data_IF_166302194740
#
_entry.id   IF_166302194740
#
_cell.length_a   1.000
_cell.length_b   1.000
_cell.length_c   1.000
_cell.angle_alpha   90.00
_cell.angle_beta   90.00
_cell.angle_gamma   90.00
#
_symmetry.space_group_name_H-M   'P 1'
#
loop_
_entity.id
_entity.type
_entity.pdbx_description
1 polymer ?
#
# COMPACT_ATOMS: atom_id res chain seq x y z
N UNK A 1 -8.99 -24.22 13.66
CA UNK A 1 -7.97 -24.42 13.76
C UNK A 1 -7.13 -24.15 12.14
N UNK A 2 -7.91 -22.95 11.55
CA UNK A 2 -7.24 -21.98 10.68
C UNK A 2 -7.06 -21.11 10.71
N UNK A 3 -6.81 -20.57 12.14
CA UNK A 3 -5.91 -19.01 12.63
C UNK A 3 -6.86 -17.98 13.11
N UNK A 4 -7.91 -19.01 13.62
CA UNK A 4 -9.41 -18.22 13.83
C UNK A 4 -9.21 -17.48 15.19
N UNK A 5 -7.72 -17.92 15.90
CA UNK A 5 -7.56 -16.89 17.43
C UNK A 5 -7.22 -15.85 17.02
N UNK A 6 -6.38 -15.46 15.93
CA UNK A 6 -5.23 -14.38 15.62
C UNK A 6 -6.24 -13.34 15.13
N UNK A 7 -5.61 -12.15 15.38
CA UNK A 7 -6.44 -10.65 15.06
C UNK A 7 -6.29 -10.85 13.32
N UNK A 8 -6.94 -9.83 12.65
CA UNK A 8 -7.00 -9.71 11.27
C UNK A 8 -5.43 -8.86 10.94
N UNK A 9 -4.21 -8.24 11.94
CA UNK A 9 -3.42 -7.55 11.92
C UNK A 9 -2.65 -8.82 12.20
N UNK A 10 -2.61 -9.38 13.07
CA UNK A 10 -1.57 -10.74 13.81
C UNK A 10 -1.51 -11.79 11.93
N UNK A 11 -2.85 -11.76 11.72
CA UNK A 11 -2.86 -13.13 10.31
C UNK A 11 -1.92 -12.42 9.19
N UNK A 12 -1.89 -10.77 9.05
CA UNK A 12 -1.38 -10.12 7.99
C UNK A 12 0.26 -10.22 8.51
N UNK A 13 0.76 -10.31 10.14
CA UNK A 13 2.11 -9.89 9.77
C UNK A 13 2.71 -11.64 9.84
N UNK A 14 1.97 -12.84 9.79
CA UNK A 14 2.59 -14.09 9.32
C UNK A 14 2.55 -14.06 8.09
N UNK A 15 1.50 -13.67 7.25
CA UNK A 15 1.43 -13.38 5.73
C UNK A 15 2.69 -13.17 5.66
N UNK A 16 2.81 -11.83 5.87
CA UNK A 16 4.54 -11.22 5.82
C UNK A 16 5.83 -12.02 6.02
N UNK A 17 5.41 -12.80 7.32
CA UNK A 17 6.85 -13.59 7.91
C UNK A 17 6.65 -14.97 6.31
N UNK A 18 5.66 -15.30 5.67
CA UNK A 18 5.68 -16.45 4.80
C UNK A 18 6.13 -15.75 3.68
N UNK A 19 6.09 -14.90 3.39
CA UNK A 19 6.90 -14.28 2.11
C UNK A 19 7.90 -13.87 1.89
N UNK A 20 8.58 -13.01 3.19
CA UNK A 20 10.42 -13.48 3.93
C UNK A 20 10.94 -14.65 3.55
N UNK A 21 10.29 -15.69 4.06
CA UNK A 21 10.70 -17.15 4.09
C UNK A 21 10.72 -17.50 2.70
N UNK A 22 9.72 -17.38 2.15
CA UNK A 22 9.76 -17.72 0.38
C UNK A 22 10.95 -17.54 -0.42
N UNK A 23 11.54 -15.80 -0.23
CA UNK A 23 12.58 -15.25 -0.22
C UNK A 23 12.43 -15.22 -1.79
N UNK A 24 11.41 -14.82 -2.45
CA UNK A 24 10.68 -14.34 -3.84
C UNK A 24 11.02 -13.29 -3.83
N UNK A 25 11.47 -12.70 -5.41
CA UNK A 25 11.96 -11.56 -5.59
C UNK A 25 10.60 -10.45 -6.12
N UNK A 26 9.62 -10.87 -6.45
CA UNK A 26 8.98 -10.65 -6.64
C UNK A 26 7.77 -10.34 -5.92
N UNK A 27 6.93 -9.47 -5.16
CA UNK A 27 6.52 -9.43 -3.93
C UNK A 27 4.81 -9.31 -4.52
N UNK A 28 3.70 -9.35 -4.71
CA UNK A 28 2.38 -8.55 -4.93
C UNK A 28 1.83 -8.40 -3.42
N UNK A 29 1.96 -7.54 -3.11
CA UNK A 29 0.73 -7.02 -1.72
C UNK A 29 -0.56 -6.53 -2.07
N UNK A 30 -1.22 -6.71 -1.26
CA UNK A 30 -2.42 -6.10 -1.50
C UNK A 30 -3.10 -5.71 0.43
N UNK A 31 -2.84 -4.39 0.82
CA UNK A 31 -2.53 -4.07 1.47
C UNK A 31 -4.60 -3.70 2.34
N UNK A 32 -4.82 -4.52 2.65
CA UNK A 32 -6.25 -4.58 2.81
C UNK A 32 -6.41 -3.82 4.20
N UNK A 33 -7.53 -2.69 4.13
CA UNK A 33 -7.29 -2.31 5.12
C UNK A 33 -8.34 -2.63 6.37
N UNK A 34 -8.05 -4.03 7.18
CA UNK A 34 -8.38 -4.02 8.37
C UNK A 34 -8.48 -3.13 10.09
N UNK A 35 -9.71 -2.51 10.32
CA UNK A 35 -9.65 -1.54 11.35
C UNK A 35 -8.42 -2.14 12.47
N UNK A 36 -7.11 -1.58 12.32
CA UNK A 36 -6.03 -2.08 13.38
C UNK A 36 -5.94 -1.25 14.37
N UNK A 37 -5.76 -1.40 15.47
CA UNK A 37 -4.97 0.02 16.33
C UNK A 37 -3.86 -0.15 16.16
N UNK A 38 -3.43 1.37 16.34
CA UNK A 38 -2.34 2.51 15.73
C UNK A 38 -1.01 1.30 16.28
N UNK A 39 -0.71 0.71 17.44
CA UNK A 39 0.52 0.00 17.44
C UNK A 39 0.46 -1.00 16.30
N UNK A 40 -0.60 -1.89 16.35
CA UNK A 40 -0.56 -3.40 15.35
C UNK A 40 -0.40 -2.22 13.99
N UNK A 41 -0.89 -1.26 13.34
CA UNK A 41 -1.12 -0.71 12.41
C UNK A 41 0.90 -0.07 12.33
N UNK A 42 1.61 0.05 13.27
CA UNK A 42 2.95 0.57 13.35
C UNK A 42 3.97 -0.45 12.92
N UNK A 43 3.55 -1.52 13.39
CA UNK A 43 4.17 -3.08 13.24
C UNK A 43 3.80 -3.75 12.12
N UNK A 44 2.77 -3.71 11.68
CA UNK A 44 2.48 -3.59 10.42
C UNK A 44 3.55 -2.85 9.32
N UNK A 45 3.60 -1.66 9.78
CA UNK A 45 3.92 -0.84 8.25
C UNK A 45 5.99 -1.11 8.60
N UNK A 46 5.83 -1.03 9.99
CA UNK A 46 7.83 -1.70 9.85
C UNK A 46 7.75 -2.96 9.34
N UNK A 47 6.84 -4.23 9.16
CA UNK A 47 6.68 -5.76 8.96
C UNK A 47 6.85 -5.37 7.27
N UNK A 48 6.27 -4.39 6.68
CA UNK A 48 5.85 -3.90 5.42
C UNK A 48 6.99 -3.56 4.71
N UNK A 49 7.53 -2.41 5.32
CA UNK A 49 9.31 -2.18 5.03
C UNK A 49 10.11 -2.93 5.22
N UNK A 50 10.24 -4.05 5.72
CA UNK A 50 11.19 -5.08 6.21
C UNK A 50 11.26 -6.20 4.90
N UNK A 51 9.65 -6.29 4.34
CA UNK A 51 9.76 -7.26 3.59
C UNK A 51 9.35 -7.02 2.17
N UNK A 52 9.80 -5.44 1.63
CA UNK A 52 9.60 -4.93 0.57
C UNK A 52 11.12 -4.88 -0.20
N UNK A 53 12.41 -4.68 0.88
CA UNK A 53 13.63 -4.35 1.06
C UNK A 53 14.40 -4.96 0.08
N UNK A 54 14.76 -4.98 -0.42
CA UNK A 54 15.58 -5.26 -1.99
C UNK A 54 14.76 -6.09 -2.35
N UNK A 55 13.80 -6.09 -2.99
CA UNK A 55 12.66 -6.90 -3.43
C UNK A 55 11.89 -5.90 -4.63
N UNK A 56 11.41 -6.25 -5.84
CA UNK A 56 10.41 -5.66 -6.48
C UNK A 56 9.19 -5.64 -5.82
N UNK A 57 8.63 -4.62 -5.26
CA UNK A 57 7.17 -5.15 -4.72
C UNK A 57 5.85 -4.41 -5.22
N UNK A 58 4.99 -4.71 -5.43
CA UNK A 58 3.61 -4.63 -6.79
C UNK A 58 2.39 -4.40 -5.58
N UNK A 59 2.06 -3.33 -4.85
CA UNK A 59 1.52 -2.81 -3.45
C UNK A 59 0.01 -2.09 -3.98
N UNK A 60 -0.88 -2.68 -4.19
CA UNK A 60 -2.21 -2.31 -3.73
C UNK A 60 -2.63 -1.32 -2.53
N UNK A 61 -2.08 -0.13 -2.50
CA UNK A 61 -1.95 0.84 -1.21
C UNK A 61 -3.20 1.41 -1.42
N UNK A 62 -3.57 1.24 0.24
CA UNK A 62 -4.67 2.18 0.71
C UNK A 62 -4.33 2.89 1.64
N UNK A 63 -2.96 3.29 2.15
CA UNK A 63 -2.67 4.27 3.07
C UNK A 63 -1.49 4.81 2.04
N UNK A 64 -1.98 6.24 2.52
CA UNK A 64 -1.15 7.29 2.27
C UNK A 64 0.60 7.10 2.22
N UNK A 65 0.86 6.90 3.63
CA UNK A 65 2.39 6.65 3.40
C UNK A 65 3.14 5.55 2.96
N UNK A 66 2.37 4.49 2.36
CA UNK A 66 3.09 3.63 1.23
C UNK A 66 2.47 3.99 -0.60
N UNK A 67 1.72 5.22 -0.43
CA UNK A 67 1.95 5.62 -1.62
C UNK A 67 2.91 6.37 -1.97
N UNK A 68 3.18 7.20 -0.50
CA UNK A 68 4.18 8.44 -0.63
C UNK A 68 5.61 7.54 -0.74
N UNK A 69 5.89 6.73 -0.38
CA UNK A 69 6.98 6.05 -0.27
C UNK A 69 7.53 5.21 -1.46
N UNK A 70 6.33 5.08 -1.94
CA UNK A 70 6.65 4.40 -3.39
C UNK A 70 7.44 5.10 -4.92
N UNK A 71 8.15 4.31 -5.43
CA UNK A 71 9.31 4.82 -6.27
C UNK A 71 8.24 5.12 -7.64
N UNK A 72 7.84 4.41 -8.02
CA UNK A 72 6.50 4.97 -9.16
C UNK A 72 4.81 4.25 -8.45
N UNK A 73 4.10 5.10 -8.67
CA UNK A 73 2.70 5.30 -8.65
C UNK A 73 2.02 5.00 -9.89
N UNK A 74 0.67 3.72 -10.10
CA UNK A 74 -0.05 3.79 -11.46
C UNK A 74 -1.10 3.86 -10.84
N UNK A 75 -1.35 4.55 -11.87
CA UNK A 75 -3.20 5.01 -11.62
C UNK A 75 -4.14 4.72 -12.52
N UNK A 76 -4.77 3.31 -12.02
CA UNK A 76 -5.88 2.98 -12.89
C UNK A 76 -7.44 3.51 -12.99
N UNK A 77 -8.06 3.57 -13.90
CA UNK A 77 -9.29 4.33 -14.02
C UNK A 77 -10.23 3.26 -15.64
N UNK A 78 -10.94 3.01 -14.71
CA UNK A 78 -11.55 1.98 -15.62
C UNK A 78 -11.04 0.69 -16.50
N UNK A 79 -10.11 0.22 -16.01
CA UNK A 79 -9.52 -1.11 -16.25
C UNK A 79 -8.20 -0.46 -17.02
N UNK A 80 -7.53 0.45 -17.38
CA UNK A 80 -6.72 1.28 -17.83
C UNK A 80 -5.71 1.88 -17.21
N UNK A 81 -4.50 2.01 -17.04
CA UNK A 81 -3.37 2.91 -16.86
C UNK A 81 -3.49 4.51 -17.24
N UNK A 82 -4.08 5.33 -16.81
CA UNK A 82 -4.27 6.57 -16.55
C UNK A 82 -3.20 7.57 -16.64
N UNK A 83 -2.53 7.49 -15.52
CA UNK A 83 -1.66 8.38 -14.94
C UNK A 83 -0.39 7.44 -14.71
N UNK A 84 0.92 7.86 -14.53
CA UNK A 84 2.21 6.67 -13.38
C UNK A 84 3.32 7.69 -13.87
N UNK A 85 4.16 7.89 -12.38
CA UNK A 85 4.74 8.68 -11.98
C UNK A 85 5.32 8.44 -10.73
N UNK A 86 6.06 9.47 -10.00
CA UNK A 86 6.47 9.54 -8.64
C UNK A 86 5.30 10.97 -8.15
N UNK A 87 5.41 10.39 -6.46
CA UNK A 87 4.23 11.73 -6.19
C UNK A 87 4.02 12.57 -6.37
N UNK A 88 5.03 13.57 -6.38
CA UNK A 88 5.17 14.49 -6.63
C UNK A 88 4.95 15.21 -7.78
N UNK A 89 5.56 14.29 -8.74
CA UNK A 89 5.33 14.03 -10.20
C UNK A 89 3.69 14.12 -10.94
N UNK A 90 3.19 13.03 -9.97
CA UNK A 90 1.50 13.32 -10.19
C UNK A 90 1.14 14.28 -9.60
N UNK A 91 1.28 15.14 -8.32
CA UNK A 91 0.69 15.94 -7.94
C UNK A 91 0.62 17.42 -8.80
N UNK A 92 1.91 17.29 -9.06
CA UNK A 92 2.14 19.07 -10.04
C UNK A 92 1.70 18.42 -11.49
N UNK A 93 1.30 17.55 -11.95
CA UNK A 93 0.31 17.09 -12.89
C UNK A 93 -1.34 17.36 -12.96
N UNK A 94 -1.25 17.90 -11.89
CA UNK A 94 -3.35 17.67 -11.34
C UNK A 94 -4.34 17.35 -11.74
N UNK A 95 -3.98 15.69 -12.58
CA UNK A 95 -4.40 14.90 -12.59
C UNK A 95 -5.19 14.50 -11.93
N UNK A 96 -5.96 12.79 -11.83
CA UNK A 96 -6.63 11.93 -11.32
C UNK A 96 -6.15 11.84 -10.19
N UNK A 97 -4.95 11.01 -9.92
CA UNK A 97 -3.41 11.06 -8.92
C UNK A 97 -4.16 12.51 -7.81
N UNK A 98 -3.89 13.46 -8.32
CA UNK A 98 -3.97 14.66 -7.61
C UNK A 98 -5.31 14.93 -6.81
N UNK A 99 -6.04 14.52 -7.61
CA UNK A 99 -7.50 14.46 -7.15
C UNK A 99 -7.71 14.19 -5.67
N UNK A 100 -7.47 12.56 -6.57
CA UNK A 100 -7.66 11.80 -5.27
C UNK A 100 -7.04 11.62 -3.78
N UNK A 101 -5.55 12.32 -3.81
CA UNK A 101 -4.92 12.84 -2.61
C UNK A 101 -5.52 13.93 -2.35
N UNK A 102 -5.82 14.82 -2.45
CA UNK A 102 -6.95 15.85 -2.00
C UNK A 102 -8.00 15.64 -1.85
N UNK A 103 -8.74 14.24 -2.10
CA UNK A 103 -10.14 13.94 -1.42
C UNK A 103 -9.53 12.97 -0.50
N UNK A 104 -8.50 12.46 -0.14
CA UNK A 104 -8.21 11.36 0.90
C UNK A 104 -7.68 12.09 2.11
N UNK A 105 -7.14 13.11 1.48
CA UNK A 105 -6.43 14.76 2.57
C UNK A 105 -7.89 15.51 3.03
N UNK A 106 -8.99 15.57 2.77
CA UNK A 106 -10.00 16.14 3.18
C UNK A 106 -10.81 15.38 3.79
N UNK A 107 -10.76 13.80 3.41
CA UNK A 107 -11.52 12.68 4.25
C UNK A 107 -11.14 11.96 5.26
N UNK A 108 -9.53 13.06 5.84
CA UNK A 108 -9.13 12.64 7.08
C UNK A 108 -9.67 14.01 8.09
N UNK A 109 -10.60 14.33 7.49
CA UNK A 109 -11.40 15.01 8.34
C UNK A 109 -12.79 14.38 8.29
N UNK A 110 -13.13 13.61 7.44
CA UNK A 110 -13.99 12.98 7.09
C UNK A 110 -14.00 11.33 6.61
N UNK A 111 -14.29 9.75 7.98
CA UNK A 111 -13.50 8.80 7.43
C UNK A 111 -14.16 7.96 6.33
N UNK A 112 -14.74 8.56 5.32
CA UNK A 112 -15.63 7.39 4.23
C UNK A 112 -15.40 7.03 3.20
N UNK A 113 -13.39 7.47 2.75
CA UNK A 113 -13.39 7.46 1.23
C UNK A 113 -12.22 6.88 1.09
N UNK A 114 -11.74 5.28 0.71
CA UNK A 114 -11.23 4.66 0.12
C UNK A 114 -11.53 4.47 -1.12
N UNK A 115 -10.20 4.72 -1.76
CA UNK A 115 -9.85 4.13 -2.90
C UNK A 115 -8.27 3.47 -3.15
N UNK A 116 -8.20 2.10 -3.76
CA UNK A 116 -7.05 1.65 -4.10
C UNK A 116 -6.51 2.08 -5.01
N UNK A 117 -4.96 1.96 -4.91
CA UNK A 117 -4.45 2.31 -5.67
C UNK A 117 -2.77 1.84 -5.62
N UNK A 118 -2.77 1.66 -6.92
CA UNK A 118 -1.12 -0.06 -7.39
C UNK A 118 0.13 0.54 -7.33
N UNK A 119 1.14 0.70 -6.64
CA UNK A 119 1.98 0.91 -6.58
C UNK A 119 3.24 0.10 -6.83
N UNK A 120 4.46 0.28 -7.40
CA UNK A 120 5.58 -0.33 -7.88
C UNK A 120 6.81 0.14 -6.94
N UNK A 121 7.40 -0.85 -6.85
CA UNK A 121 8.83 -0.22 -6.48
C UNK A 121 10.19 -1.15 -7.29
N UNK A 122 10.60 -0.63 -7.78
CA UNK A 122 11.93 -1.33 -8.53
C UNK A 122 12.85 -1.85 -7.54
N UNK A 123 13.80 -3.08 -7.89
CA UNK A 123 14.96 -3.12 -7.11
C UNK A 123 16.38 -2.30 -7.23
N UNK A 124 16.70 -2.30 -6.24
CA UNK A 124 18.01 -0.80 -6.61
C UNK A 124 19.51 -1.69 -6.78
#
# INVERSE_FOLDING_TARGET
ERGSNFSAGERQLISFARAVYRDAPILILDEATASVDSDTESRLQKALDAVMKDRTALVIAHRLSTIQAADRIVVFHKGRVVEQGRHEELLAQDGIYARLYRLQFAAKRSPDVQMPIAVASPVS
#
